data_IF_413480110285
#
_entry.id   IF_413480110285
#
_cell.length_a   1.000
_cell.length_b   1.000
_cell.length_c   1.000
_cell.angle_alpha   90.00
_cell.angle_beta   90.00
_cell.angle_gamma   90.00
#
_symmetry.space_group_name_H-M   'P 1'
#
loop_
_entity.id
_entity.type
_entity.pdbx_description
1 polymer ?
#
# COMPACT_ATOMS: atom_id res chain seq x y z
N UNK A 1 9.34 -3.14 -12.90
CA UNK A 1 7.81 -3.21 -13.62
C UNK A 1 7.38 -4.72 -13.40
N UNK A 2 7.94 -5.58 -13.39
CA UNK A 2 7.93 -6.88 -12.65
C UNK A 2 6.93 -6.73 -10.98
N UNK A 3 7.54 -6.29 -10.25
CA UNK A 3 6.70 -5.95 -8.85
C UNK A 3 5.47 -5.12 -8.88
N UNK A 4 5.98 -4.04 -9.35
CA UNK A 4 4.83 -3.73 -9.62
C UNK A 4 3.36 -3.84 -9.99
N UNK A 5 3.47 -4.85 -11.05
CA UNK A 5 2.56 -5.29 -11.97
C UNK A 5 2.01 -6.81 -10.75
N UNK A 6 2.66 -7.35 -10.05
CA UNK A 6 2.22 -8.44 -9.50
C UNK A 6 1.85 -8.08 -8.22
N UNK A 7 2.09 -6.69 -7.80
CA UNK A 7 1.22 -6.31 -6.83
C UNK A 7 0.10 -5.32 -7.19
N UNK A 8 -0.01 -4.55 -8.34
CA UNK A 8 -1.61 -4.66 -8.99
C UNK A 8 -2.22 -5.95 -8.67
N UNK A 9 -1.76 -6.96 -9.30
CA UNK A 9 -2.32 -8.52 -9.68
C UNK A 9 -3.24 -8.35 -8.07
N UNK A 10 -2.33 -8.88 -7.29
CA UNK A 10 -2.32 -9.22 -5.95
C UNK A 10 -3.45 -8.54 -5.17
N UNK A 11 -2.90 -7.22 -5.17
CA UNK A 11 -4.11 -6.22 -4.82
C UNK A 11 -5.47 -5.97 -5.17
N UNK A 12 -5.39 -6.48 -6.74
CA UNK A 12 -7.22 -6.45 -7.53
C UNK A 12 -7.71 -7.94 -7.30
N UNK A 13 -7.19 -9.26 -6.88
CA UNK A 13 -7.13 -10.12 -6.90
C UNK A 13 -7.90 -10.36 -5.35
N UNK A 14 -6.97 -9.79 -4.60
CA UNK A 14 -6.94 -9.84 -2.87
C UNK A 14 -8.58 -8.95 -3.04
N UNK A 15 -8.65 -7.52 -3.61
CA UNK A 15 -10.14 -6.71 -3.31
C UNK A 15 -11.47 -7.41 -4.14
N UNK A 16 -11.13 -7.90 -5.45
CA UNK A 16 -12.44 -8.72 -6.12
C UNK A 16 -12.69 -10.61 -5.68
N UNK A 17 -11.72 -10.84 -4.70
CA UNK A 17 -12.00 -12.40 -4.77
C UNK A 17 -13.88 -12.20 -3.56
N UNK A 18 -14.55 -12.68 -4.35
CA UNK A 18 -16.23 -13.04 -3.37
C UNK A 18 -15.84 -14.16 -2.09
N UNK A 19 -16.42 -13.73 -1.17
CA UNK A 19 -16.88 -14.30 0.17
C UNK A 19 -17.46 -13.66 1.15
N UNK A 20 -17.58 -14.36 2.58
CA UNK A 20 -17.95 -13.91 3.30
C UNK A 20 -16.59 -12.84 4.09
N UNK A 21 -17.01 -11.73 4.98
CA UNK A 21 -16.02 -11.31 5.56
C UNK A 21 -15.91 -12.09 6.76
N UNK A 22 -13.89 -12.72 7.04
CA UNK A 22 -14.10 -13.35 8.07
C UNK A 22 -12.57 -12.40 8.62
N UNK A 23 -12.06 -12.97 9.83
CA UNK A 23 -11.16 -12.03 10.33
C UNK A 23 -10.10 -12.39 9.70
N UNK A 24 -10.03 -13.53 9.29
CA UNK A 24 -8.90 -13.36 8.62
C UNK A 24 -8.50 -13.08 6.97
N UNK A 25 -9.58 -12.42 6.48
CA UNK A 25 -9.31 -11.33 5.21
C UNK A 25 -8.75 -10.22 5.66
N UNK A 26 -9.66 -9.92 6.81
CA UNK A 26 -9.29 -8.17 7.13
C UNK A 26 -7.90 -8.19 7.50
N UNK A 27 -7.47 -9.60 8.52
CA UNK A 27 -5.96 -9.54 8.95
C UNK A 27 -4.94 -9.39 7.58
N UNK A 28 -5.36 -10.27 6.31
CA UNK A 28 -4.63 -10.64 5.52
C UNK A 28 -4.33 -9.33 4.49
N UNK A 29 -5.92 -8.49 4.47
CA UNK A 29 -5.80 -7.29 3.80
C UNK A 29 -4.65 -6.10 4.49
N UNK A 30 -4.56 -6.33 5.78
CA UNK A 30 -3.62 -5.35 6.47
C UNK A 30 -2.23 -5.68 6.43
N UNK A 31 -2.22 -7.02 5.88
CA UNK A 31 -0.24 -7.37 5.75
C UNK A 31 -0.26 -7.29 4.06
N UNK A 32 -1.53 -7.37 3.29
CA UNK A 32 -0.89 -6.81 2.03
C UNK A 32 -0.66 -6.07 1.83
N UNK A 33 -1.60 -4.83 2.77
CA UNK A 33 -1.14 -3.03 2.95
C UNK A 33 0.53 -3.06 3.27
N UNK A 34 0.74 -3.60 4.38
CA UNK A 34 2.07 -3.58 4.51
C UNK A 34 3.28 -3.78 3.80
N UNK A 35 2.87 -5.21 2.89
CA UNK A 35 3.43 -5.60 2.00
C UNK A 35 3.79 -4.80 0.97
N UNK A 36 3.14 -3.43 0.42
CA UNK A 36 3.14 -2.65 -0.48
C UNK A 36 4.31 -1.74 0.01
N UNK A 37 4.41 -1.38 1.20
CA UNK A 37 5.02 -0.14 1.50
C UNK A 37 6.54 -1.21 1.58
N UNK A 38 7.15 -2.38 1.73
CA UNK A 38 8.04 -3.33 1.65
C UNK A 38 8.49 -3.29 0.05
N UNK A 39 7.34 -3.33 -0.77
CA UNK A 39 7.88 -3.60 -2.05
C UNK A 39 7.78 -1.87 -2.58
N UNK A 40 7.86 -0.74 -2.41
CA UNK A 40 8.18 0.38 -3.00
C UNK A 40 9.84 0.97 -1.80
N UNK A 41 9.42 0.10 -1.05
CA UNK A 41 11.02 0.64 0.17
C UNK A 41 11.68 0.07 -1.09
N UNK A 42 11.66 -1.12 -1.28
CA UNK A 42 12.52 -1.81 -2.18
C UNK A 42 13.44 -0.82 -3.62
N UNK A 43 11.82 -0.29 -3.88
CA UNK A 43 11.95 0.30 -5.17
C UNK A 43 12.95 1.43 -5.14
N UNK A 44 12.67 1.74 -3.69
CA UNK A 44 13.54 3.32 -3.65
C UNK A 44 14.64 3.56 -2.91
N UNK A 45 15.51 1.68 -2.57
CA UNK A 45 16.63 1.64 -2.15
C UNK A 45 17.26 1.14 -3.66
N UNK A 46 16.70 0.55 -4.66
CA UNK A 46 17.11 0.29 -6.03
C UNK A 46 17.31 1.68 -6.82
N UNK A 47 16.73 2.84 -6.64
CA UNK A 47 16.34 4.10 -7.63
C UNK A 47 17.28 4.56 -6.59
N UNK A 48 17.85 4.85 -5.74
CA UNK A 48 18.82 5.49 -4.72
C UNK A 48 20.16 5.44 -4.78
N UNK A 49 20.23 3.81 -4.85
CA UNK A 49 21.46 3.00 -5.76
C UNK A 49 21.78 3.48 -7.34
N UNK A 50 20.76 3.44 -8.03
CA UNK A 50 20.96 3.62 -9.43
C UNK A 50 21.28 4.90 -10.18
N UNK A 51 20.68 6.03 -9.04
CA UNK A 51 20.88 7.74 -9.42
C UNK A 51 21.17 8.52 -8.37
N UNK A 52 21.98 8.72 -7.70
CA UNK A 52 22.69 9.66 -6.91
C UNK A 52 21.81 10.83 -6.44
N UNK A 53 21.63 10.72 -5.56
CA UNK A 53 20.53 12.24 -5.07
C UNK A 53 19.27 12.19 -5.58
N UNK A 54 18.66 11.35 -5.90
CA UNK A 54 17.38 10.95 -6.31
C UNK A 54 16.44 11.20 -5.25
N UNK A 55 16.97 11.01 -4.05
CA UNK A 55 16.07 11.24 -3.12
C UNK A 55 16.81 11.98 -2.15
N UNK A 56 16.52 12.92 -1.54
CA UNK A 56 17.41 13.82 -0.18
C UNK A 56 16.77 13.74 1.19
N UNK A 57 17.68 13.55 2.04
CA UNK A 57 17.21 13.27 3.37
C UNK A 57 17.69 11.88 3.76
N UNK A 58 18.05 10.93 2.54
CA UNK A 58 18.52 9.58 2.73
C UNK A 58 19.96 9.44 2.13
N UNK A 59 21.00 9.12 3.09
CA UNK A 59 22.18 8.23 2.82
C UNK A 59 22.24 6.87 2.49
N UNK A 60 22.91 7.02 1.30
CA UNK A 60 22.62 5.69 0.20
C UNK A 60 24.11 4.83 0.52
N UNK A 61 24.57 5.31 1.62
CA UNK A 61 26.47 4.64 1.93
C UNK A 61 26.47 4.13 3.00
N UNK A 62 25.43 4.54 3.71
CA UNK A 62 25.20 3.48 5.02
C UNK A 62 24.13 2.05 5.05
N UNK A 63 24.25 1.42 5.45
CA UNK A 63 24.24 0.16 5.26
C UNK A 63 23.36 -0.04 6.36
N UNK A 64 23.49 0.16 7.69
CA UNK A 64 22.84 0.14 8.60
C UNK A 64 21.56 0.44 8.98
N UNK A 65 21.73 2.11 8.48
CA UNK A 65 20.36 2.86 8.48
C UNK A 65 19.45 3.07 7.50
N UNK A 66 20.45 2.92 6.07
CA UNK A 66 19.28 3.00 5.13
C UNK A 66 18.08 2.01 5.20
N UNK A 67 17.93 0.86 5.23
CA UNK A 67 16.58 0.20 5.59
C UNK A 67 16.28 0.60 6.37
N UNK A 68 16.14 1.02 7.49
CA UNK A 68 15.84 1.64 8.18
C UNK A 68 14.91 2.99 7.81
N UNK A 69 15.30 3.89 7.10
CA UNK A 69 15.44 5.41 6.16
C UNK A 69 14.50 5.14 5.29
N UNK A 70 14.77 3.98 4.40
CA UNK A 70 13.65 3.83 2.83
C UNK A 70 12.73 3.19 3.80
N UNK A 71 12.35 2.53 4.98
CA UNK A 71 11.13 2.20 5.09
C UNK A 71 10.11 3.27 5.58
N UNK A 72 10.99 4.08 6.42
CA UNK A 72 10.21 4.99 7.06
C UNK A 72 9.71 5.94 6.01
N UNK A 73 10.29 6.05 4.61
CA UNK A 73 10.09 7.35 3.50
C UNK A 73 8.91 6.18 2.90
N UNK A 74 8.67 5.33 2.73
CA UNK A 74 8.32 4.72 2.04
C UNK A 74 6.77 4.53 3.18
N UNK A 75 6.79 4.03 4.47
CA UNK A 75 5.21 4.16 5.35
C UNK A 75 5.00 5.44 4.99
N UNK A 76 5.47 6.85 5.56
CA UNK A 76 5.39 8.30 5.55
C UNK A 76 4.31 8.13 4.08
N UNK A 77 4.87 7.93 2.71
CA UNK A 77 4.81 8.29 1.53
C UNK A 77 3.20 7.75 1.25
N UNK A 78 3.02 5.88 1.51
CA UNK A 78 2.16 5.18 1.36
C UNK A 78 0.90 5.82 2.36
N UNK A 79 0.84 6.60 3.79
CA UNK A 79 0.11 6.88 4.33
C UNK A 79 -0.61 8.06 4.28
N UNK A 80 0.25 8.91 3.28
CA UNK A 80 0.24 10.12 2.66
C UNK A 80 0.87 11.54 4.03
N UNK A 81 1.44 10.65 5.00
CA UNK A 81 1.64 11.71 5.93
C UNK A 81 2.36 12.81 5.47
N UNK A 82 3.37 12.50 4.83
CA UNK A 82 4.33 13.55 4.19
C UNK A 82 5.14 14.38 4.94
N UNK A 83 5.77 14.33 5.86
CA UNK A 83 6.86 14.75 7.05
C UNK A 83 7.90 15.96 6.37
N UNK A 84 8.29 15.86 4.86
CA UNK A 84 8.75 16.30 4.34
C UNK A 84 10.53 16.43 4.88
N UNK A 85 10.78 15.73 5.77
CA UNK A 85 12.28 15.34 5.64
C UNK A 85 12.99 14.55 5.03
N UNK A 86 12.54 13.89 4.10
CA UNK A 86 12.89 12.76 2.96
C UNK A 86 11.88 13.15 1.70
N UNK A 87 13.08 13.47 0.74
CA UNK A 87 11.68 14.22 -0.29
C UNK A 87 12.68 13.72 -1.60
N UNK A 88 11.66 13.42 -2.64
CA UNK A 88 12.30 12.65 -3.77
C UNK A 88 12.66 13.99 -4.95
N UNK A 89 13.39 14.04 -4.99
CA UNK A 89 14.32 15.22 -6.35
C UNK A 89 13.98 14.42 -7.84
N UNK A 90 14.41 13.11 -7.84
CA UNK A 90 14.70 12.89 -9.51
C UNK A 90 13.21 12.65 -9.85
N UNK A 91 12.60 12.81 -11.03
CA UNK A 91 12.02 13.12 -11.93
C UNK A 91 10.93 11.27 -11.62
N UNK A 92 11.39 10.13 -11.89
CA UNK A 92 11.61 9.14 -11.74
C UNK A 92 11.17 8.96 -10.33
N UNK A 93 11.69 9.29 -9.20
CA UNK A 93 11.66 8.62 -7.93
C UNK A 93 9.71 9.94 -7.43
N UNK A 94 9.95 10.64 -7.99
CA UNK A 94 8.79 11.60 -7.72
C UNK A 94 6.97 11.22 -8.42
N UNK A 95 7.83 10.01 -9.47
CA UNK A 95 6.73 9.46 -10.20
C UNK A 95 6.11 8.09 -9.43
N UNK A 96 7.10 7.61 -8.75
CA UNK A 96 7.02 6.42 -7.81
C UNK A 96 6.46 6.55 -6.53
N UNK A 97 6.68 7.81 -5.92
CA UNK A 97 5.92 8.22 -4.99
C UNK A 97 4.46 8.58 -5.17
N UNK A 98 4.18 9.57 -5.91
CA UNK A 98 2.95 9.44 -6.67
C UNK A 98 1.95 8.22 -6.81
N UNK A 99 2.52 7.39 -7.26
CA UNK A 99 1.99 6.08 -7.42
C UNK A 99 1.71 5.71 -6.12
N UNK A 100 2.49 5.30 -4.79
CA UNK A 100 2.95 4.63 -3.82
C UNK A 100 1.32 5.39 -3.07
N UNK A 101 1.50 6.87 -3.56
CA UNK A 101 0.16 7.60 -2.45
C UNK A 101 -1.16 7.16 -3.16
N UNK A 102 -1.15 7.20 -4.25
CA UNK A 102 -2.27 7.30 -4.54
C UNK A 102 -2.93 5.53 -4.84
N UNK A 103 -1.63 4.52 -4.64
CA UNK A 103 -2.11 3.41 -3.93
C UNK A 103 -2.68 2.94 -2.58
N UNK A 104 -1.89 3.97 -1.43
CA UNK A 104 -1.90 4.22 -0.20
C UNK A 104 -3.74 4.75 0.21
N UNK A 105 -3.84 4.99 -0.50
CA UNK A 105 -5.49 5.84 -0.46
C UNK A 105 -6.37 5.32 -1.04
N UNK A 106 -5.88 4.61 -2.27
CA UNK A 106 -7.11 3.79 -2.84
C UNK A 106 -7.62 2.35 -2.03
N UNK A 107 -6.56 1.92 -1.16
CA UNK A 107 -6.54 0.12 -1.07
C UNK A 107 -7.23 0.25 0.33
N UNK A 108 -7.09 1.33 1.20
CA UNK A 108 -7.94 1.25 2.37
C UNK A 108 -9.76 1.67 1.99
N UNK A 109 -9.52 2.98 1.10
CA UNK A 109 -10.78 3.54 0.74
C UNK A 109 -11.35 2.03 -0.06
N UNK A 110 -10.67 1.26 -0.63
CA UNK A 110 -11.81 0.42 -1.80
C UNK A 110 -11.94 -1.26 -0.62
N UNK A 111 -10.89 -1.29 0.20
CA UNK A 111 -11.43 -2.45 1.21
C UNK A 111 -12.83 -2.16 2.55
N UNK A 112 -12.78 -0.48 2.77
CA UNK A 112 -13.71 -0.02 3.62
C UNK A 112 -15.21 -0.54 2.39
N UNK A 113 -14.94 0.43 1.84
CA UNK A 113 -16.60 0.22 0.67
C UNK A 113 -16.80 -1.42 0.60
N UNK A 114 -15.84 -2.25 0.67
CA UNK A 114 -16.33 -3.25 0.46
C UNK A 114 -16.92 -3.82 1.48
N UNK A 115 -16.17 -3.70 2.54
CA UNK A 115 -16.89 -4.07 3.83
C UNK A 115 -18.19 -3.67 4.35
N UNK A 116 -18.44 -2.32 3.99
CA UNK A 116 -19.67 -1.82 4.13
C UNK A 116 -20.89 -2.50 3.10
N UNK A 117 -20.43 -2.87 2.16
CA UNK A 117 -21.29 -3.72 1.52
C UNK A 117 -22.00 -5.11 1.36
N UNK A 118 -20.60 -6.03 2.34
CA UNK A 118 -21.23 -6.97 2.79
C UNK A 118 -21.81 -7.19 3.81
N UNK A 119 -21.56 -6.17 4.64
CA UNK A 119 -22.28 -5.90 6.01
C UNK A 119 -23.97 -6.17 5.59
N UNK A 120 -24.03 -4.67 4.67
CA UNK A 120 -25.43 -4.59 4.09
C UNK A 120 -26.33 -5.78 3.37
N UNK A 121 -25.43 -6.38 2.64
CA UNK A 121 -25.87 -7.52 2.10
C UNK A 121 -26.51 -8.51 3.15
N UNK A 122 -25.73 -8.48 4.28
CA UNK A 122 -26.15 -9.73 5.29
C UNK A 122 -27.24 -9.71 6.16
N UNK A 123 -27.46 -8.28 6.32
CA UNK A 123 -28.75 -7.76 6.63
C UNK A 123 -29.86 -7.87 6.45
N UNK A 124 -29.93 -7.54 4.82
CA UNK A 124 -31.35 -7.94 4.36
C UNK A 124 -31.50 -9.45 3.71
N UNK A 125 -30.03 -10.42 3.94
CA UNK A 125 -30.65 -11.86 3.67
C UNK A 125 -31.03 -12.38 5.06
N UNK A 126 -31.23 -11.56 6.59
CA UNK A 126 -31.54 -11.62 7.73
C UNK A 126 -32.77 -11.51 7.73
N UNK A 127 -33.50 -9.79 7.08
CA UNK A 127 -34.64 -9.59 7.12
C UNK A 127 -35.89 -10.42 6.35
N UNK A 128 -35.40 -11.22 5.53
CA UNK A 128 -36.12 -11.92 4.29
C UNK A 128 -36.50 -13.81 4.64
N UNK A 129 -35.83 -13.82 6.16
CA UNK A 129 -36.07 -15.31 6.40
C UNK A 129 -36.52 -15.29 7.94
N UNK A 130 -37.45 -14.14 8.26
CA UNK A 130 -38.62 -14.69 9.50
C UNK A 130 -39.69 -15.01 8.75
N UNK A 131 -40.55 -16.07 8.81
CA UNK A 131 -41.62 -16.60 8.31
C UNK A 131 -42.10 -15.47 9.55
N UNK A 132 -43.29 -15.30 8.98
CA UNK A 132 -44.79 -14.97 9.97
C UNK A 132 -45.51 -16.04 10.82
#
# INVERSE_FOLDING_TARGET
>A
LVIAVTLGIVVTQAVFRQGRVTYHRIVGAILVYLLIAVAFATLYIFVGLSIPGAINGIAFEDDRSLASSVFYFSFVTLTSTGYGDVVPVHPFARSLCNIESIVGQLYPATLLARLVTLEMRGRADSSTTQPT
#
